data_IF_083343571489
#
_entry.id   IF_083343571489
#
_cell.length_a   1.000
_cell.length_b   1.000
_cell.length_c   1.000
_cell.angle_alpha   90.00
_cell.angle_beta   90.00
_cell.angle_gamma   90.00
#
_symmetry.space_group_name_H-M   'P 1'
#
loop_
_entity.id
_entity.type
_entity.pdbx_description
1 polymer ?
#
# COMPACT_ATOMS: atom_id res chain seq x y z
N UNK A 1 -51.76 34.54 25.41
CA UNK A 1 -52.12 34.21 26.74
C UNK A 1 -52.37 32.69 27.39
N UNK A 2 -51.48 32.88 28.71
CA UNK A 2 -51.76 31.42 29.43
C UNK A 2 -50.96 30.06 28.75
N UNK A 3 -49.55 29.80 29.26
CA UNK A 3 -49.49 29.53 31.04
C UNK A 3 -47.78 29.03 30.75
N UNK A 4 -46.78 29.39 31.69
CA UNK A 4 -45.78 28.63 32.24
C UNK A 4 -45.68 27.24 31.54
N UNK A 5 -44.04 27.03 31.67
CA UNK A 5 -42.72 27.13 32.17
C UNK A 5 -43.11 25.66 33.10
N UNK A 6 -42.49 24.17 32.40
CA UNK A 6 -41.98 23.16 33.56
C UNK A 6 -40.60 22.61 32.68
N UNK A 7 -40.02 23.65 33.25
CA UNK A 7 -38.36 23.03 33.71
C UNK A 7 -38.48 21.50 34.08
N UNK A 8 -38.22 20.23 32.74
CA UNK A 8 -37.52 19.28 33.46
C UNK A 8 -36.15 19.09 33.18
N UNK A 9 -35.50 19.29 33.86
CA UNK A 9 -33.80 19.34 33.68
C UNK A 9 -33.60 17.51 34.37
N UNK A 10 -33.31 16.79 33.66
CA UNK A 10 -32.85 15.51 33.71
C UNK A 10 -31.63 15.27 32.71
N UNK A 11 -30.84 16.03 32.85
CA UNK A 11 -29.09 15.14 33.01
C UNK A 11 -29.28 13.72 33.62
N UNK A 12 -29.13 12.84 32.62
CA UNK A 12 -28.68 11.06 33.12
C UNK A 12 -27.59 11.63 32.19
N UNK A 13 -26.58 11.81 33.32
CA UNK A 13 -25.12 11.60 32.68
C UNK A 13 -24.94 9.76 32.17
N UNK A 14 -24.35 9.12 31.50
CA UNK A 14 -24.23 8.38 30.96
C UNK A 14 -22.74 8.03 31.64
N UNK A 15 -22.41 7.29 32.43
CA UNK A 15 -20.66 7.23 33.19
C UNK A 15 -20.32 6.46 32.44
N UNK A 16 -19.05 6.34 31.92
CA UNK A 16 -18.55 5.94 31.10
C UNK A 16 -17.97 4.48 31.34
N UNK A 17 -18.04 3.54 30.37
CA UNK A 17 -17.51 2.47 30.27
C UNK A 17 -16.11 1.99 30.58
N UNK A 18 -15.59 1.52 31.43
CA UNK A 18 -14.27 1.54 31.46
C UNK A 18 -13.02 1.00 29.70
N UNK A 19 -12.41 1.33 29.34
CA UNK A 19 -11.04 0.58 28.36
C UNK A 19 -11.39 -0.87 28.85
N UNK A 20 -11.93 -1.68 28.15
CA UNK A 20 -11.30 -3.15 28.07
C UNK A 20 -11.01 -2.96 26.63
N UNK A 21 -9.26 -2.92 27.01
CA UNK A 21 -8.82 -2.95 25.69
C UNK A 21 -8.60 -4.50 25.06
N UNK A 22 -9.68 -5.22 24.70
CA UNK A 22 -10.03 -5.90 23.52
C UNK A 22 -9.56 -5.44 22.71
N UNK A 23 -8.07 -6.05 22.11
CA UNK A 23 -7.13 -5.40 20.91
C UNK A 23 -8.23 -6.27 19.81
N UNK A 24 -8.91 -5.55 18.87
CA UNK A 24 -9.39 -5.87 17.15
C UNK A 24 -8.02 -6.51 16.73
N UNK A 25 -7.54 -7.63 17.29
CA UNK A 25 -7.31 -8.16 15.61
C UNK A 25 -8.00 -7.83 14.91
N UNK A 26 -7.69 -7.05 14.35
CA UNK A 26 -8.02 -6.91 12.36
C UNK A 26 -7.43 -7.82 12.36
N UNK A 27 -7.92 -9.16 12.28
CA UNK A 27 -7.18 -10.26 11.19
C UNK A 27 -6.99 -9.19 9.90
N UNK A 28 -5.49 -9.59 9.33
CA UNK A 28 -5.07 -8.66 8.23
C UNK A 28 -6.11 -9.66 6.82
N UNK A 29 -7.24 -9.30 6.83
CA UNK A 29 -7.77 -9.14 5.53
C UNK A 29 -6.95 -8.87 4.36
N UNK A 30 -6.40 -10.41 3.65
CA UNK A 30 -5.85 -10.27 2.42
C UNK A 30 -6.26 -9.58 1.57
N UNK A 31 -5.98 -8.28 1.53
CA UNK A 31 -6.63 -7.14 0.92
C UNK A 31 -6.15 -7.88 -0.59
N UNK A 32 -6.93 -7.91 -1.14
CA UNK A 32 -6.82 -8.29 -2.91
C UNK A 32 -5.93 -7.22 -3.48
N UNK A 33 -5.07 -8.37 -4.26
CA UNK A 33 -3.46 -7.55 -5.04
C UNK A 33 -3.74 -6.24 -5.57
N UNK A 34 -5.04 -6.15 -6.36
CA UNK A 34 -5.34 -4.97 -7.29
C UNK A 34 -5.43 -3.32 -6.52
N UNK A 35 -5.46 -3.96 -4.76
CA UNK A 35 -5.75 -2.73 -4.05
C UNK A 35 -4.72 -1.79 -3.93
N UNK A 36 -3.81 -2.04 -4.54
CA UNK A 36 -2.68 -1.33 -4.35
C UNK A 36 -1.19 -1.13 -5.54
N UNK A 37 -0.59 -0.16 -5.43
CA UNK A 37 0.28 -0.04 -6.39
C UNK A 37 1.25 -1.07 -6.38
N UNK A 38 1.71 -1.83 -7.39
CA UNK A 38 2.97 -2.70 -6.98
C UNK A 38 3.64 -3.02 -8.11
N UNK A 39 4.47 -3.71 -8.16
CA UNK A 39 5.71 -4.36 -9.05
C UNK A 39 5.75 -5.89 -9.12
N UNK A 40 6.01 -6.85 -9.57
CA UNK A 40 6.53 -8.15 -9.11
C UNK A 40 7.96 -8.10 -9.58
N UNK A 41 8.64 -8.85 -8.37
CA UNK A 41 10.06 -9.40 -8.84
C UNK A 41 10.37 -10.07 -8.13
N UNK A 42 10.53 -11.33 -9.11
CA UNK A 42 10.48 -13.00 -8.51
C UNK A 42 9.17 -13.69 -8.08
N UNK A 43 8.71 -14.06 -6.92
CA UNK A 43 7.76 -14.78 -6.81
C UNK A 43 7.07 -13.35 -5.72
N UNK A 44 7.69 -12.43 -5.14
CA UNK A 44 7.46 -11.44 -4.73
C UNK A 44 6.81 -10.10 -5.31
N UNK A 45 5.73 -9.61 -4.40
CA UNK A 45 4.92 -8.43 -4.52
C UNK A 45 5.48 -7.23 -3.57
N UNK A 46 5.81 -6.19 -4.42
CA UNK A 46 6.18 -4.99 -3.96
C UNK A 46 5.70 -3.65 -4.03
N UNK A 47 5.14 -3.32 -2.91
CA UNK A 47 4.04 -2.03 -3.10
C UNK A 47 4.84 -0.26 -3.43
N UNK A 48 4.20 0.42 -4.18
CA UNK A 48 5.04 1.06 -4.45
C UNK A 48 4.69 2.02 -3.44
N UNK A 49 5.62 2.73 -2.69
CA UNK A 49 5.25 3.69 -1.87
C UNK A 49 5.74 5.52 -2.22
N UNK A 50 6.16 5.33 -3.33
CA UNK A 50 6.46 7.28 -3.87
C UNK A 50 7.13 7.47 -2.94
N UNK A 51 8.27 7.12 -1.87
CA UNK A 51 9.46 8.04 -1.22
C UNK A 51 10.29 7.72 -1.60
N UNK A 52 10.86 9.27 -2.37
CA UNK A 52 12.07 9.54 -3.01
C UNK A 52 13.38 9.49 -2.02
N UNK A 53 14.17 8.84 -2.57
CA UNK A 53 15.64 7.91 -1.67
C UNK A 53 17.02 9.14 -2.98
N UNK A 54 17.92 9.11 -1.94
CA UNK A 54 19.16 9.44 -2.76
C UNK A 54 19.77 8.00 -3.62
N UNK A 55 20.54 8.66 -4.73
CA UNK A 55 21.01 7.81 -5.58
C UNK A 55 22.26 6.64 -4.91
N UNK A 56 22.60 7.25 -3.83
CA UNK A 56 23.70 6.54 -2.73
C UNK A 56 23.40 5.50 -2.45
N UNK A 57 21.67 5.57 -2.05
CA UNK A 57 20.93 3.42 -2.04
C UNK A 57 20.86 2.85 -2.79
N UNK A 58 21.46 3.65 -4.22
CA UNK A 58 21.35 2.07 -5.50
C UNK A 58 22.17 1.53 -5.54
N UNK A 59 22.01 0.26 -5.46
CA UNK A 59 22.39 -0.99 -6.01
C UNK A 59 22.38 -1.15 -7.44
N UNK A 60 22.13 -2.84 -7.52
CA UNK A 60 22.69 -3.62 -9.00
C UNK A 60 20.78 -3.33 -9.88
N UNK A 61 21.16 -3.60 -11.05
CA UNK A 61 19.58 -3.41 -12.15
C UNK A 61 19.10 -4.89 -11.31
N UNK A 62 18.34 -4.84 -11.44
CA UNK A 62 17.30 -6.33 -11.63
C UNK A 62 16.80 -6.55 -12.85
N UNK A 63 16.58 -5.00 -13.21
CA UNK A 63 15.21 -5.50 -14.64
C UNK A 63 14.88 -4.07 -14.59
N UNK A 64 13.61 -3.97 -15.89
CA UNK A 64 12.57 -3.03 -16.07
C UNK A 64 11.63 -3.95 -16.39
N UNK A 65 10.64 -2.72 -15.61
CA UNK A 65 8.93 -3.48 -15.66
C UNK A 65 8.68 -3.52 -17.38
N UNK A 66 7.88 -5.06 -17.34
CA UNK A 66 7.77 -5.46 -18.72
C UNK A 66 6.30 -5.41 -19.10
N UNK A 67 5.56 -5.27 -18.29
CA UNK A 67 4.39 -5.39 -18.80
C UNK A 67 3.63 -4.35 -17.41
N UNK A 68 2.80 -3.29 -18.26
CA UNK A 68 1.29 -3.14 -17.16
C UNK A 68 -0.38 -3.63 -17.48
N UNK A 69 -0.23 -4.47 -15.97
CA UNK A 69 -1.32 -4.93 -15.79
C UNK A 69 -2.64 -5.05 -15.89
N UNK A 70 -2.96 -3.60 -15.64
CA UNK A 70 -3.99 -2.82 -15.24
C UNK A 70 -4.95 -3.11 -17.22
N UNK A 71 -4.15 -2.84 -18.16
CA UNK A 71 -4.98 -2.77 -19.12
C UNK A 71 -5.27 -4.10 -19.57
N UNK A 72 -4.72 -5.34 -19.07
CA UNK A 72 -5.26 -7.05 -19.05
C UNK A 72 -6.08 -7.45 -18.11
N UNK A 73 -6.39 -6.58 -17.44
CA UNK A 73 -7.50 -7.25 -16.03
C UNK A 73 -8.72 -7.44 -16.41
N UNK A 74 -8.94 -7.65 -17.87
CA UNK A 74 -10.43 -8.49 -17.91
C UNK A 74 -9.91 -9.59 -18.72
N UNK A 75 -8.81 -10.57 -18.85
CA UNK A 75 -9.14 -12.01 -18.87
C UNK A 75 -9.46 -12.66 -18.18
N UNK A 76 -10.18 -13.52 -18.03
CA UNK A 76 -10.25 -14.59 -16.54
C UNK A 76 -8.71 -15.47 -16.61
N UNK A 77 -8.00 -15.21 -17.18
CA UNK A 77 -6.73 -16.20 -16.76
C UNK A 77 -5.61 -15.41 -16.89
N UNK A 78 -5.62 -14.18 -15.98
CA UNK A 78 -4.25 -13.03 -16.05
C UNK A 78 -3.27 -14.02 -15.05
N UNK A 79 -2.30 -14.55 -15.23
CA UNK A 79 -1.07 -14.65 -14.67
C UNK A 79 0.01 -13.16 -14.01
N UNK A 80 0.00 -12.71 -13.31
CA UNK A 80 0.91 -12.33 -12.38
C UNK A 80 2.33 -12.67 -12.31
N UNK A 81 3.11 -12.05 -13.54
CA UNK A 81 4.60 -12.87 -13.93
C UNK A 81 5.63 -11.69 -13.22
N UNK A 82 6.76 -11.67 -13.07
CA UNK A 82 8.35 -11.20 -13.00
C UNK A 82 8.24 -10.37 -13.89
N UNK A 83 8.58 -9.14 -12.93
CA UNK A 83 8.26 -7.39 -14.06
C UNK A 83 7.50 -6.98 -14.50
N UNK A 84 6.16 -8.01 -13.98
CA UNK A 84 4.66 -7.13 -14.64
C UNK A 84 4.41 -6.17 -13.07
N UNK A 85 4.25 -4.87 -13.19
CA UNK A 85 3.30 -3.81 -12.58
C UNK A 85 1.85 -3.70 -12.50
N UNK A 86 1.08 -3.23 -12.04
CA UNK A 86 -0.06 -2.17 -12.46
C UNK A 86 0.18 -0.87 -12.23
N UNK A 87 0.94 -0.36 -11.97
CA UNK A 87 1.50 1.46 -11.76
C UNK A 87 2.66 1.90 -12.76
N UNK A 88 3.35 0.93 -12.23
CA UNK A 88 4.90 1.27 -13.33
C UNK A 88 4.27 1.26 -15.00
N UNK A 89 4.85 2.17 -15.34
CA UNK A 89 5.38 2.09 -17.67
C UNK A 89 5.88 1.08 -17.37
N UNK A 90 5.92 0.26 -18.27
CA UNK A 90 6.58 -0.48 -19.24
C UNK A 90 8.46 0.17 -19.18
N UNK A 91 9.58 -0.25 -19.24
CA UNK A 91 10.93 0.15 -19.44
C UNK A 91 11.26 0.70 -17.75
N UNK A 92 10.58 1.12 -16.91
CA UNK A 92 10.77 1.73 -15.81
C UNK A 92 11.77 0.71 -15.12
N UNK A 93 13.02 1.20 -14.85
CA UNK A 93 14.26 0.49 -14.39
C UNK A 93 13.92 -0.29 -13.03
N UNK A 94 14.16 -1.31 -12.61
CA UNK A 94 14.54 -1.83 -10.96
C UNK A 94 15.71 -2.09 -10.63
N UNK A 95 15.94 -1.85 -9.20
CA UNK A 95 17.00 -2.04 -8.55
C UNK A 95 17.18 -2.31 -7.27
N UNK A 96 18.31 -3.13 -6.91
CA UNK A 96 18.12 -3.17 -4.91
C UNK A 96 18.79 -2.44 -5.04
N UNK A 97 18.86 -2.54 -3.52
CA UNK A 97 19.48 -1.43 -2.52
C UNK A 97 20.81 -2.06 -2.00
N UNK A 98 21.27 -0.79 -1.56
CA UNK A 98 22.80 -1.46 -1.16
C UNK A 98 22.96 -1.92 0.06
N UNK A 99 21.53 -1.90 0.60
CA UNK A 99 21.53 -2.99 2.55
C UNK A 99 20.08 -3.38 2.88
N UNK A 100 19.00 -3.09 2.41
CA UNK A 100 17.86 -3.39 2.66
C UNK A 100 16.90 -4.44 2.15
N UNK A 101 17.28 -5.60 1.73
CA UNK A 101 16.46 -6.30 0.66
C UNK A 101 14.88 -6.57 1.40
N UNK A 102 14.04 -6.10 2.03
CA UNK A 102 12.46 -5.83 2.44
C UNK A 102 12.36 -4.76 1.02
N UNK A 103 13.31 -4.04 0.39
CA UNK A 103 12.83 -3.11 -0.51
C UNK A 103 13.57 -3.47 -1.78
N UNK A 104 12.81 -2.36 -3.18
CA UNK A 104 13.36 -2.13 -4.39
C UNK A 104 13.52 -0.68 -4.39
N UNK A 105 14.39 -0.03 -5.44
CA UNK A 105 14.08 0.92 -5.96
C UNK A 105 13.73 0.74 -7.29
N UNK A 106 12.74 1.66 -7.35
CA UNK A 106 12.24 2.08 -9.22
C UNK A 106 13.05 3.61 -9.50
N UNK A 107 13.07 3.83 -10.50
CA UNK A 107 13.72 4.63 -11.59
C UNK A 107 12.66 5.88 -12.14
N UNK A 108 12.37 6.69 -11.70
CA UNK A 108 11.25 8.07 -12.40
C UNK A 108 11.99 8.89 -12.79
N UNK A 109 12.53 9.27 -13.85
CA UNK A 109 12.86 10.95 -14.48
C UNK A 109 14.16 10.99 -13.91
N UNK A 110 15.36 10.17 -13.95
CA UNK A 110 16.49 10.51 -13.40
C UNK A 110 16.43 10.15 -11.40
N UNK A 111 14.95 9.98 -10.78
CA UNK A 111 14.83 9.60 -9.61
C UNK A 111 14.66 8.90 -9.03
N UNK A 112 15.05 8.12 -7.87
CA UNK A 112 14.67 6.87 -7.00
C UNK A 112 13.65 6.72 -5.93
N UNK A 113 13.03 5.10 -6.24
CA UNK A 113 12.00 6.04 -5.05
C UNK A 113 12.02 3.99 -4.42
N UNK A 114 11.10 4.01 -3.42
CA UNK A 114 11.14 2.94 -2.63
C UNK A 114 10.17 2.07 -3.20
N UNK A 115 9.81 0.61 -3.23
CA UNK A 115 8.85 0.06 -3.01
C UNK A 115 9.82 -0.85 -2.62
N UNK A 116 8.27 -1.05 -1.22
CA UNK A 116 8.08 -2.52 0.03
C UNK A 116 7.71 -3.65 -0.33
N UNK A 117 8.68 -4.65 0.08
CA UNK A 117 8.13 -5.92 0.24
C UNK A 117 6.57 -5.97 0.81
N UNK A 118 5.89 -6.90 0.29
CA UNK A 118 4.64 -7.78 0.59
C UNK A 118 4.96 -8.89 0.91
N UNK A 119 3.98 -9.75 2.11
CA UNK A 119 4.10 -10.85 2.06
C UNK A 119 3.15 -11.68 1.27
#
# INVERSE_FOLDING_TARGET
MKKALLITFLSLILTGCASTEDSVTTETTEEASWAYEFVKVNSYSYMITKEEVDKSVKGDLIGEVQRNIVDLDTAEDLEERHLDSNSLPPGTALYNPTENNNIILYELNGRYYIAERRE
#
